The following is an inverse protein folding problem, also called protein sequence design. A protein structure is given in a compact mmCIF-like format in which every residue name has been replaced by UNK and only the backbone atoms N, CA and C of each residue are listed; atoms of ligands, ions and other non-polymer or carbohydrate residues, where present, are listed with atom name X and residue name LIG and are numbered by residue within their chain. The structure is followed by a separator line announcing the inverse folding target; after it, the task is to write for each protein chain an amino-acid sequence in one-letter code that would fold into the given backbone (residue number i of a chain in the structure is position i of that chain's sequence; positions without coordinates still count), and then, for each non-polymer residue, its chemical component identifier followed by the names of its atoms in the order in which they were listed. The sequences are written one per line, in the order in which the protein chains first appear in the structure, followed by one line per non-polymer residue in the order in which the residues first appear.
data_IF_969633092373
#
_entry.id   IF_969633092373
#
_cell.length_a   1.000
_cell.length_b   1.000
_cell.length_c   1.000
_cell.angle_alpha   90.00
_cell.angle_beta   90.00
_cell.angle_gamma   90.00
#
_symmetry.space_group_name_H-M   'P 1'
#
loop_
_entity.id
_entity.type
_entity.pdbx_description
1 polymer ?
#
# COMPACT_ATOMS: atom_id res chain seq x y z
N UNK A 1 2.66 -26.03 -4.82
CA UNK A 1 1.23 -26.18 -4.27
C UNK A 1 0.87 -25.64 -2.90
N UNK A 2 -0.13 -24.85 -2.50
CA UNK A 2 -0.30 -23.72 -1.83
C UNK A 2 -0.65 -23.77 -0.62
N UNK A 3 0.26 -24.44 0.77
CA UNK A 3 -0.19 -24.92 2.19
C UNK A 3 0.23 -24.53 3.16
N UNK A 4 1.03 -23.46 2.91
CA UNK A 4 2.21 -23.18 4.29
C UNK A 4 1.96 -21.65 4.71
N UNK A 5 1.04 -20.84 4.25
CA UNK A 5 0.69 -18.97 4.83
C UNK A 5 -0.07 -19.25 5.66
N UNK A 6 -0.94 -20.17 6.15
CA UNK A 6 -2.55 -20.51 6.63
C UNK A 6 -2.52 -20.56 8.34
N UNK A 7 -0.97 -21.21 8.55
CA UNK A 7 -1.02 -21.83 9.91
C UNK A 7 -1.07 -20.85 11.10
N UNK A 8 -0.83 -19.63 10.82
CA UNK A 8 -0.41 -18.58 11.94
C UNK A 8 -1.28 -17.86 12.16
N UNK A 9 -2.25 -17.72 11.87
CA UNK A 9 -3.19 -16.96 12.71
C UNK A 9 -4.11 -17.95 13.01
N UNK A 10 -4.32 -18.03 14.31
CA UNK A 10 -5.53 -18.86 15.35
C UNK A 10 -6.14 -17.61 15.95
N UNK A 11 -7.35 -17.29 15.69
CA UNK A 11 -8.10 -16.26 16.49
C UNK A 11 -8.43 -17.16 17.57
N UNK A 12 -8.57 -16.32 18.45
CA UNK A 12 -8.65 -16.55 20.23
C UNK A 12 -10.35 -16.70 20.02
N UNK A 13 -11.34 -17.80 20.20
CA UNK A 13 -12.59 -17.82 20.21
C UNK A 13 -12.80 -17.43 21.94
N UNK A 14 -13.14 -16.44 22.68
CA UNK A 14 -13.60 -16.61 23.93
C UNK A 14 -15.03 -17.31 24.15
N UNK A 15 -15.55 -18.24 24.73
CA UNK A 15 -16.79 -18.34 24.79
C UNK A 15 -17.11 -18.28 26.46
N UNK A 16 -17.80 -16.74 26.53
CA UNK A 16 -18.78 -16.69 27.65
C UNK A 16 -19.69 -17.70 28.37
N UNK A 17 -19.47 -18.31 29.45
CA UNK A 17 -20.53 -19.21 29.80
C UNK A 17 -21.73 -18.86 29.97
N UNK A 18 -22.00 -17.43 30.13
CA UNK A 18 -23.20 -16.87 30.57
C UNK A 18 -24.55 -16.66 29.74
N UNK A 19 -23.78 -16.64 28.78
CA UNK A 19 -24.19 -16.44 27.61
C UNK A 19 -23.38 -16.57 26.29
N UNK A 20 -23.85 -18.08 25.30
CA UNK A 20 -23.67 -18.51 23.89
C UNK A 20 -22.80 -17.34 22.73
N UNK A 21 -21.82 -16.75 23.35
CA UNK A 21 -21.95 -15.59 21.82
C UNK A 21 -20.09 -16.08 22.28
N UNK A 22 -19.57 -16.63 20.98
CA UNK A 22 -18.00 -16.95 20.48
C UNK A 22 -17.72 -15.27 20.78
N UNK A 23 -16.95 -14.63 20.93
CA UNK A 23 -16.22 -13.75 20.71
C UNK A 23 -14.62 -14.15 20.15
N UNK A 24 -14.59 -14.32 18.57
CA UNK A 24 -13.60 -13.75 17.82
C UNK A 24 -12.64 -13.11 18.18
N UNK A 25 -11.09 -13.63 19.59
CA UNK A 25 -10.32 -12.32 19.25
C UNK A 25 -9.62 -12.77 18.49
N UNK A 26 -9.33 -12.06 17.29
CA UNK A 26 -8.11 -12.31 16.84
C UNK A 26 -6.66 -11.54 17.18
N UNK A 27 -6.14 -12.45 17.71
CA UNK A 27 -4.89 -11.32 18.74
C UNK A 27 -3.95 -10.79 17.44
N UNK A 28 -4.08 -10.73 16.44
CA UNK A 28 -3.30 -9.84 15.48
C UNK A 28 -4.47 -9.33 14.54
N UNK A 29 -5.48 -8.76 15.20
CA UNK A 29 -5.95 -7.47 14.13
C UNK A 29 -5.06 -7.04 13.73
N UNK A 30 -5.27 -7.22 11.86
CA UNK A 30 -3.96 -7.31 11.14
C UNK A 30 -3.31 -5.57 11.35
N UNK A 31 -1.92 -5.37 11.66
CA UNK A 31 -1.84 -4.14 11.83
C UNK A 31 -1.71 -3.55 10.67
N UNK A 32 -2.59 -2.82 10.28
CA UNK A 32 -2.56 -2.29 8.82
C UNK A 32 -1.94 -0.84 9.01
N UNK A 33 -1.68 0.00 10.14
CA UNK A 33 -0.79 0.64 10.44
C UNK A 33 0.98 0.42 10.35
N UNK A 34 1.06 -0.50 10.19
CA UNK A 34 2.43 -0.54 10.67
C UNK A 34 2.66 -1.41 8.74
N UNK A 35 1.96 -2.31 8.50
CA UNK A 35 1.52 -2.69 7.06
C UNK A 35 2.25 -1.64 6.27
N UNK A 36 0.61 -0.71 6.58
CA UNK A 36 1.03 0.39 5.35
C UNK A 36 2.45 1.56 5.24
N UNK A 37 3.17 1.60 6.73
CA UNK A 37 4.45 1.87 6.89
C UNK A 37 5.47 1.32 6.26
N UNK A 38 5.52 0.22 5.98
CA UNK A 38 6.64 -0.67 5.72
C UNK A 38 6.23 -0.41 4.07
N UNK A 39 5.31 -0.41 3.52
CA UNK A 39 4.66 -0.39 2.01
C UNK A 39 4.94 1.12 1.66
N UNK A 40 4.73 2.04 2.08
CA UNK A 40 5.48 3.35 2.26
C UNK A 40 7.34 3.25 2.02
N UNK A 41 7.43 2.77 3.07
CA UNK A 41 9.05 2.49 3.11
C UNK A 41 9.42 2.01 1.65
N UNK A 42 8.95 0.80 1.01
CA UNK A 42 9.40 -0.10 0.05
C UNK A 42 8.91 0.54 -1.27
N UNK A 43 8.02 1.66 -1.22
CA UNK A 43 7.15 2.31 -3.05
C UNK A 43 8.45 3.28 -2.73
N UNK A 44 8.79 4.04 -1.81
CA UNK A 44 9.97 5.14 -1.89
C UNK A 44 11.55 4.72 -2.21
N UNK A 45 11.53 3.43 -2.04
CA UNK A 45 12.80 3.15 -2.19
C UNK A 45 12.63 2.24 -4.13
N UNK A 46 11.72 2.09 -4.58
CA UNK A 46 11.22 1.65 -6.07
C UNK A 46 11.49 3.17 -6.48
N UNK A 47 10.66 4.35 -5.60
CA UNK A 47 10.55 5.85 -6.48
C UNK A 47 12.24 6.20 -6.89
N UNK A 48 13.02 5.65 -5.79
CA UNK A 48 14.32 6.09 -5.61
C UNK A 48 15.30 5.43 -7.06
N UNK A 49 14.82 4.34 -7.04
CA UNK A 49 15.70 3.38 -8.01
C UNK A 49 15.15 3.74 -9.25
N UNK A 50 13.92 4.03 -9.74
CA UNK A 50 13.16 4.45 -10.82
C UNK A 50 13.94 5.31 -11.54
N UNK A 51 13.88 6.99 -10.52
CA UNK A 51 14.56 8.03 -10.85
C UNK A 51 16.04 7.97 -10.71
N UNK A 52 16.85 7.25 -10.27
CA UNK A 52 18.27 6.96 -10.62
C UNK A 52 18.49 6.20 -11.58
N UNK A 53 17.92 5.20 -11.97
CA UNK A 53 17.94 4.73 -13.46
C UNK A 53 17.49 5.82 -14.45
N UNK A 54 16.49 5.94 -14.57
CA UNK A 54 15.97 7.45 -15.44
C UNK A 54 17.53 8.48 -15.79
N UNK A 55 17.15 8.86 -14.73
CA UNK A 55 18.74 9.97 -14.53
C UNK A 55 19.29 9.64 -14.84
N UNK A 56 20.68 8.23 -14.88
CA UNK A 56 21.09 7.79 -15.25
C UNK A 56 21.47 7.57 -16.86
N UNK A 57 20.19 7.82 -17.31
CA UNK A 57 19.80 6.82 -18.45
C UNK A 57 20.01 8.56 -19.69
N UNK A 58 19.67 9.14 -18.47
CA UNK A 58 19.65 10.74 -19.20
C UNK A 58 20.80 11.72 -20.05
N UNK A 59 21.05 11.87 -21.18
CA UNK A 59 22.09 12.81 -21.65
C UNK A 59 21.96 14.28 -20.57
N UNK A 60 23.37 14.62 -20.33
CA UNK A 60 23.62 16.50 -20.01
C UNK A 60 22.58 16.95 -20.26
N UNK A 61 22.68 16.95 -21.88
CA UNK A 61 21.24 18.22 -22.35
C UNK A 61 19.69 18.05 -21.68
N UNK A 62 19.08 16.67 -21.46
CA UNK A 62 18.52 16.31 -21.38
C UNK A 62 18.23 17.33 -19.83
N UNK A 63 19.23 16.56 -19.17
CA UNK A 63 19.20 16.75 -17.08
C UNK A 63 19.12 18.09 -17.18
N UNK A 64 19.69 19.00 -18.24
CA UNK A 64 19.78 20.70 -17.96
C UNK A 64 18.60 21.14 -17.72
N UNK A 65 17.65 20.51 -18.69
CA UNK A 65 15.54 21.01 -18.86
C UNK A 65 14.93 20.87 -17.90
N UNK A 66 15.52 20.05 -16.67
CA UNK A 66 14.61 20.13 -15.61
C UNK A 66 15.38 20.86 -14.43
N UNK A 67 16.64 21.48 -14.75
CA UNK A 67 16.77 22.49 -13.62
C UNK A 67 17.79 22.08 -12.54
N UNK A 68 17.60 20.75 -12.02
CA UNK A 68 17.78 20.04 -10.99
C UNK A 68 19.27 19.10 -11.34
N UNK A 69 20.18 19.44 -9.78
CA UNK A 69 21.20 18.58 -10.08
C UNK A 69 21.24 17.37 -9.39
N UNK A 70 20.39 16.88 -9.02
CA UNK A 70 20.32 15.41 -8.02
C UNK A 70 19.45 14.24 -9.03
N UNK A 71 18.40 14.72 -8.76
CA UNK A 71 17.18 13.57 -9.73
C UNK A 71 15.88 14.07 -9.62
N UNK A 72 15.25 13.92 -10.76
CA UNK A 72 13.92 14.39 -11.08
C UNK A 72 13.15 13.15 -10.49
N UNK A 73 11.89 13.46 -10.28
CA UNK A 73 11.04 12.38 -9.92
C UNK A 73 10.64 11.84 -11.08
N UNK A 74 10.10 10.59 -11.34
CA UNK A 74 9.41 10.14 -12.93
C UNK A 74 8.23 10.14 -12.75
N UNK A 75 7.32 9.75 -11.37
CA UNK A 75 6.42 10.15 -11.10
C UNK A 75 5.26 11.53 -11.55
N UNK A 76 6.32 12.10 -11.19
CA UNK A 76 5.70 14.31 -11.55
C UNK A 76 6.25 14.38 -13.01
N UNK A 77 6.97 13.99 -13.65
CA UNK A 77 7.76 14.61 -14.71
C UNK A 77 7.59 13.43 -15.72
N UNK A 78 6.49 12.29 -15.58
CA UNK A 78 6.45 11.18 -16.51
C UNK A 78 6.57 11.66 -18.13
N UNK A 79 5.69 11.87 -18.81
CA UNK A 79 5.59 12.04 -19.90
C UNK A 79 6.76 12.85 -20.47
N UNK A 80 7.38 13.97 -20.22
CA UNK A 80 8.80 14.28 -20.43
C UNK A 80 9.88 13.39 -20.38
N UNK A 81 9.82 12.72 -19.02
CA UNK A 81 11.50 11.87 -19.28
C UNK A 81 10.67 10.61 -20.20
N UNK A 82 9.95 10.23 -20.47
CA UNK A 82 9.45 8.94 -21.35
C UNK A 82 10.35 9.33 -22.78
N UNK A 83 9.46 11.08 -23.33
CA UNK A 83 9.86 11.81 -24.49
C UNK A 83 11.42 11.69 -24.82
N UNK A 84 11.89 11.88 -23.75
CA UNK A 84 12.99 12.55 -23.76
C UNK A 84 14.35 10.57 -24.23
N UNK A 85 13.64 9.53 -23.03
CA UNK A 85 14.52 8.44 -22.95
C UNK A 85 13.91 8.03 -24.88
N UNK A 86 12.70 8.08 -25.61
CA UNK A 86 12.14 7.68 -26.62
C UNK A 86 13.69 8.52 -27.54
N UNK A 87 13.48 9.57 -27.42
CA UNK A 87 14.44 10.43 -28.41
C UNK A 87 16.26 10.21 -27.90
N UNK A 88 16.30 9.82 -27.26
CA UNK A 88 17.50 8.77 -27.18
C UNK A 88 17.83 7.29 -27.54
N UNK A 89 16.56 6.80 -27.84
CA UNK A 89 16.89 5.04 -27.97
C UNK A 89 16.50 4.11 -27.51
N UNK A 90 15.77 4.60 -26.08
CA UNK A 90 15.86 3.58 -24.91
C UNK A 90 17.04 3.18 -24.77
N UNK A 91 17.90 4.11 -23.92
CA UNK A 91 19.42 3.52 -23.30
C UNK A 91 19.40 2.32 -22.12
N UNK A 92 17.84 2.53 -21.83
CA UNK A 92 17.19 1.44 -20.53
C UNK A 92 16.31 0.72 -21.51
N UNK A 93 16.41 -0.69 -20.35
CA UNK A 93 15.44 -1.56 -20.72
C UNK A 93 14.08 -0.98 -20.53
N UNK A 94 13.45 -0.59 -21.60
CA UNK A 94 11.45 -0.64 -21.40
C UNK A 94 10.70 -1.27 -20.47
N UNK A 95 11.17 -2.95 -20.50
CA UNK A 95 10.39 -3.48 -19.54
C UNK A 95 10.65 -2.71 -17.55
N UNK A 96 12.32 -2.87 -17.34
CA UNK A 96 12.62 -2.72 -16.71
C UNK A 96 12.03 -1.06 -15.44
N UNK A 97 11.50 -0.67 -16.45
CA UNK A 97 11.42 0.70 -15.71
C UNK A 97 9.72 0.34 -15.89
N UNK A 98 8.79 0.00 -16.74
CA UNK A 98 7.36 -0.16 -16.47
C UNK A 98 7.36 -1.77 -15.63
N UNK A 99 7.84 -2.34 -15.38
CA UNK A 99 7.92 -3.23 -14.06
C UNK A 99 8.12 -2.61 -12.57
N UNK A 100 9.27 -1.49 -12.58
CA UNK A 100 9.06 -0.47 -11.47
C UNK A 100 8.08 0.54 -10.90
N UNK A 101 7.09 0.70 -12.18
CA UNK A 101 5.78 1.80 -12.35
C UNK A 101 5.44 1.19 -11.37
N UNK A 102 4.55 -0.17 -12.16
CA UNK A 102 3.79 -0.83 -12.11
C UNK A 102 3.47 -1.69 -10.45
N UNK A 103 4.97 -1.95 -9.84
CA UNK A 103 5.18 -2.06 -8.12
C UNK A 103 4.55 -1.11 -7.64
N UNK A 104 5.31 0.29 -7.92
CA UNK A 104 4.82 1.68 -7.18
C UNK A 104 3.22 1.49 -7.67
N UNK A 105 2.18 1.60 -8.55
CA UNK A 105 1.42 1.77 -8.97
C UNK A 105 0.59 0.52 -7.79
N UNK A 106 1.05 -0.31 -7.66
CA UNK A 106 0.52 -2.00 -6.57
C UNK A 106 0.53 -1.49 -5.60
N UNK A 107 1.37 -0.85 -4.70
CA UNK A 107 2.16 -0.67 -3.80
C UNK A 107 0.89 0.68 -3.00
N UNK A 108 0.70 1.77 -3.96
CA UNK A 108 0.08 2.80 -4.01
C UNK A 108 -1.56 2.37 -3.42
N UNK A 109 -1.87 1.46 -4.39
CA UNK A 109 -2.93 0.68 -4.53
C UNK A 109 -3.69 -0.37 -3.21
N UNK A 110 -2.81 -0.82 -2.62
CA UNK A 110 -2.89 -1.93 -1.52
C UNK A 110 -2.77 -1.04 -0.12
N UNK A 111 -2.30 0.17 -0.23
CA UNK A 111 -1.88 1.40 0.68
C UNK A 111 -3.73 1.80 0.96
N UNK A 112 -4.58 1.90 -0.43
CA UNK A 112 -6.00 2.55 -0.16
C UNK A 112 -6.72 1.39 0.02
N UNK A 113 -6.38 0.40 -0.45
CA UNK A 113 -7.23 -0.71 0.27
C UNK A 113 -6.75 -1.22 1.91
N UNK A 114 -5.59 -0.68 2.39
CA UNK A 114 -5.79 -0.88 3.54
C UNK A 114 -6.68 0.27 4.42
N UNK A 115 -6.50 1.25 3.28
CA UNK A 115 -7.03 2.54 3.44
C UNK A 115 -8.65 2.10 4.58
N UNK A 116 -9.49 1.75 3.07
CA UNK A 116 -11.12 1.15 3.16
C UNK A 116 -11.05 0.63 4.22
N UNK A 117 -10.26 -0.61 4.19
CA UNK A 117 -10.72 -1.96 5.07
C UNK A 117 -10.71 -1.08 6.86
N UNK A 118 -9.65 0.06 7.18
CA UNK A 118 -9.23 -0.20 8.28
C UNK A 118 -10.93 0.72 8.41
N UNK A 119 -11.43 1.66 7.69
CA UNK A 119 -12.36 2.65 8.00
C UNK A 119 -13.19 1.45 7.80
N UNK A 120 -13.82 0.57 6.96
CA UNK A 120 -14.89 -0.24 7.28
C UNK A 120 -15.34 -0.92 8.72
N UNK A 121 -13.81 -1.41 9.18
CA UNK A 121 -13.61 -2.46 10.42
C UNK A 121 -14.21 -0.84 11.44
N UNK A 122 -13.84 0.40 11.63
CA UNK A 122 -14.52 1.41 12.37
C UNK A 122 -15.71 1.42 12.22
N UNK A 123 -16.52 1.57 11.39
CA UNK A 123 -18.00 1.45 10.74
C UNK A 123 -18.84 0.85 11.65
N UNK A 124 -18.24 -0.50 11.18
CA UNK A 124 -18.69 -1.97 11.66
C UNK A 124 -18.64 -1.37 13.67
N UNK A 125 -17.82 -1.54 14.13
CA UNK A 125 -17.47 -1.50 15.42
C UNK A 125 -18.53 -0.17 16.12
N UNK A 126 -18.83 1.10 15.30
CA UNK A 126 -19.31 1.63 15.92
C UNK A 126 -21.07 1.32 15.66
N UNK A 127 -21.52 0.73 14.44
CA UNK A 127 -22.47 -0.11 14.61
C UNK A 127 -23.34 -1.02 15.58
N UNK A 128 -22.18 -2.11 15.89
CA UNK A 128 -22.37 -3.41 16.70
C UNK A 128 -22.55 -2.06 18.46
N UNK A 129 -21.96 -1.21 18.37
CA UNK A 129 -21.63 -0.93 19.64
C UNK A 129 -22.75 -0.32 19.99
N UNK A 130 -23.51 0.94 19.08
CA UNK A 130 -25.14 1.48 19.07
C UNK A 130 -26.39 0.66 19.03
N UNK A 131 -26.24 -0.78 18.42
CA UNK A 131 -26.70 -1.65 18.03
C UNK A 131 -26.85 -2.35 19.86
N UNK A 132 -26.24 -2.49 20.45
CA UNK A 132 -26.58 -3.16 21.96
C UNK A 132 -26.75 -2.00 23.11
N UNK A 133 -26.61 -1.04 22.35
CA UNK A 133 -27.18 0.16 23.50
C UNK A 133 -28.84 0.21 23.56
N UNK A 134 -29.37 0.31 22.24
CA UNK A 134 -30.75 0.22 22.03
C UNK A 134 -31.58 -0.86 22.33
N UNK A 135 -30.75 -2.40 22.70
CA UNK A 135 -31.26 -3.40 23.26
C UNK A 135 -31.47 -3.06 24.54
N UNK A 136 -30.20 -2.71 25.13
CA UNK A 136 -30.18 -2.26 26.70
C UNK A 136 -31.45 -1.63 27.01
N UNK A 137 -31.79 -0.45 26.53
CA UNK A 137 -32.70 0.56 26.88
C UNK A 137 -33.75 -0.24 26.43
N UNK A 138 -34.49 -1.15 25.87
CA UNK A 138 -35.88 -1.62 25.52
C UNK A 138 -36.33 -2.42 26.66
N UNK A 139 -35.01 -3.15 27.66
CA UNK A 139 -35.68 -4.06 28.30
C UNK A 139 -35.67 -3.58 29.98
N UNK A 140 -36.01 -2.10 30.14
CA UNK A 140 -36.43 -1.11 31.43
C UNK A 140 -37.96 -0.98 30.99
#
# INVERSE_FOLDING_TARGET
VPMQVWRLVLPLAHVSNDKKRITLINPQAVNLDAYKEKLEQAIKSYERRLNLIIWRALSQEERDKFEQEESVSYMEHKEALLQALENLGWPVSYDDVTLLEDEILAGLTYIQQASDLQEAAKKEIQRTSVSKKRVLTKKV
#
